data_IF_088816096782
#
_entry.id   IF_088816096782
#
_cell.length_a   1.000
_cell.length_b   1.000
_cell.length_c   1.000
_cell.angle_alpha   90.00
_cell.angle_beta   90.00
_cell.angle_gamma   90.00
#
_symmetry.space_group_name_H-M   'P 1'
#
loop_
_entity.id
_entity.type
_entity.pdbx_description
1 polymer ?
#
# COMPACT_ATOMS: atom_id res chain seq x y z
N UNK A 1 3.17 -5.86 -17.98
CA UNK A 1 1.41 -6.37 -18.17
C UNK A 1 0.35 -6.50 -17.29
N UNK A 2 -0.83 -7.56 -17.59
CA UNK A 2 -1.77 -7.94 -16.40
C UNK A 2 -1.73 -8.94 -16.02
N UNK A 3 -2.03 -9.17 -14.53
CA UNK A 3 -1.83 -9.99 -14.02
C UNK A 3 -3.09 -10.73 -13.57
N UNK A 4 -3.58 -11.77 -12.97
CA UNK A 4 -5.13 -12.28 -12.67
C UNK A 4 -4.81 -12.39 -11.26
N UNK A 5 -6.30 -13.02 -10.41
CA UNK A 5 -5.80 -12.98 -9.08
C UNK A 5 -4.83 -14.16 -8.45
N UNK A 6 -4.49 -13.67 -7.59
CA UNK A 6 -3.61 -14.43 -6.42
C UNK A 6 -2.48 -14.23 -6.43
N UNK A 7 -2.05 -13.13 -7.27
CA UNK A 7 -0.42 -12.90 -7.29
C UNK A 7 0.25 -12.78 -5.96
N UNK A 8 1.65 -13.78 -5.92
CA UNK A 8 1.78 -13.55 -4.64
C UNK A 8 1.31 -14.08 -3.44
N UNK A 9 0.52 -14.75 -3.64
CA UNK A 9 -0.58 -15.88 -2.48
C UNK A 9 0.55 -16.85 -1.73
N UNK A 10 0.58 -16.83 -0.34
CA UNK A 10 1.22 -17.77 0.38
C UNK A 10 2.80 -16.82 -0.09
N UNK A 11 3.53 -16.25 -0.81
CA UNK A 11 4.54 -15.83 -0.96
C UNK A 11 5.60 -15.74 0.32
N UNK A 12 6.78 -16.15 0.56
CA UNK A 12 7.56 -16.65 1.93
C UNK A 12 8.80 -15.74 1.38
N UNK A 13 9.01 -15.11 0.39
CA UNK A 13 10.59 -14.16 0.05
C UNK A 13 10.33 -13.97 -1.35
N UNK A 14 11.56 -12.87 -1.79
CA UNK A 14 11.61 -12.64 -3.22
C UNK A 14 11.14 -11.76 -3.28
N UNK A 15 11.06 -11.37 -4.94
CA UNK A 15 10.81 -9.73 -5.09
C UNK A 15 9.57 -10.18 -6.36
N UNK A 16 8.30 -9.34 -6.50
CA UNK A 16 7.57 -9.41 -7.38
C UNK A 16 7.31 -7.75 -7.83
N UNK A 17 7.82 -7.96 -9.18
CA UNK A 17 7.53 -6.23 -9.52
C UNK A 17 6.56 -6.20 -10.83
N UNK A 18 5.19 -5.96 -10.57
CA UNK A 18 4.30 -5.59 -12.15
C UNK A 18 4.84 -3.64 -12.64
N UNK A 19 4.95 -3.90 -13.95
CA UNK A 19 5.01 -2.68 -14.50
C UNK A 19 3.30 -2.34 -15.32
N UNK A 20 3.44 -1.12 -15.61
CA UNK A 20 2.37 -0.44 -16.60
C UNK A 20 3.31 -1.24 -17.88
N UNK A 21 2.04 -1.88 -18.44
CA UNK A 21 2.52 -1.76 -20.06
C UNK A 21 3.08 -0.53 -20.71
N UNK A 22 4.43 -0.51 -21.34
CA UNK A 22 4.45 0.74 -22.14
C UNK A 22 4.10 1.08 -23.03
N UNK A 23 3.34 2.31 -23.04
CA UNK A 23 2.21 3.01 -24.26
C UNK A 23 1.25 3.22 -23.42
N UNK A 24 0.38 1.96 -22.51
CA UNK A 24 -0.81 1.41 -21.84
C UNK A 24 -1.06 2.78 -20.82
N UNK A 25 -1.54 4.04 -21.48
CA UNK A 25 -2.46 4.69 -20.56
C UNK A 25 -1.74 5.60 -19.73
N UNK A 26 -2.15 6.62 -19.19
CA UNK A 26 -1.34 8.02 -18.44
C UNK A 26 -1.17 7.51 -17.33
N UNK A 27 0.44 7.88 -16.50
CA UNK A 27 0.91 6.75 -15.89
C UNK A 27 0.11 7.30 -14.54
N UNK A 28 -1.12 7.42 -14.59
CA UNK A 28 -1.97 8.07 -13.33
C UNK A 28 -2.16 6.88 -12.29
N UNK A 29 -1.94 5.48 -12.66
CA UNK A 29 -2.06 4.82 -11.47
C UNK A 29 -3.49 4.15 -11.68
N UNK A 30 -4.15 4.13 -12.56
CA UNK A 30 -5.25 4.16 -12.53
C UNK A 30 -5.63 2.55 -13.11
N UNK A 31 -5.36 2.24 -14.03
CA UNK A 31 -4.76 0.81 -14.39
C UNK A 31 -4.91 0.02 -13.46
N UNK A 32 -5.79 -1.23 -13.28
CA UNK A 32 -5.93 -2.45 -12.49
C UNK A 32 -4.92 -3.51 -13.38
N UNK A 33 -3.63 -3.87 -12.47
CA UNK A 33 -2.63 -4.72 -12.93
C UNK A 33 -2.64 -6.00 -12.49
N UNK A 34 -3.24 -6.23 -11.32
CA UNK A 34 -3.58 -7.16 -10.94
C UNK A 34 -5.02 -7.35 -9.94
N UNK A 35 -5.47 -8.91 -10.02
CA UNK A 35 -6.72 -9.14 -9.82
C UNK A 35 -6.90 -8.96 -8.40
N UNK A 36 -7.92 -9.90 -7.76
CA UNK A 36 -8.47 -10.13 -6.07
C UNK A 36 -7.18 -10.54 -5.60
N UNK A 37 -7.18 -11.17 -4.56
CA UNK A 37 -6.36 -11.65 -3.52
C UNK A 37 -5.31 -11.54 -3.50
N UNK A 38 -4.55 -10.92 -4.10
CA UNK A 38 -3.03 -10.72 -4.12
C UNK A 38 -2.06 -10.53 -2.64
N UNK A 39 -1.35 -11.52 -2.20
CA UNK A 39 -0.22 -11.60 -1.30
C UNK A 39 -1.22 -12.14 0.13
N UNK A 40 -2.30 -12.76 -0.62
CA UNK A 40 -3.28 -13.44 0.57
C UNK A 40 -2.31 -14.09 1.63
N UNK A 41 -2.15 -14.18 2.95
CA UNK A 41 -1.42 -15.30 3.77
C UNK A 41 0.20 -14.84 3.25
N UNK A 42 0.67 -13.90 2.75
CA UNK A 42 1.84 -13.82 2.35
C UNK A 42 2.89 -14.10 3.88
N UNK A 43 3.98 -14.38 3.67
CA UNK A 43 4.56 -14.34 4.94
C UNK A 43 6.43 -13.91 5.06
N UNK A 44 6.71 -13.39 3.93
CA UNK A 44 7.75 -12.48 3.55
C UNK A 44 7.82 -12.13 1.96
N UNK A 45 8.61 -11.31 1.76
CA UNK A 45 8.73 -10.93 0.24
C UNK A 45 8.86 -9.44 0.12
N UNK A 46 8.99 -8.83 -0.79
CA UNK A 46 8.76 -7.47 -1.70
C UNK A 46 7.96 -7.67 -2.62
N UNK A 47 6.58 -6.66 -2.83
CA UNK A 47 6.15 -6.91 -3.65
C UNK A 47 5.52 -4.75 -4.17
N UNK A 48 6.23 -4.44 -5.38
CA UNK A 48 6.09 -3.15 -6.05
C UNK A 48 5.04 -3.59 -7.05
N UNK A 49 3.62 -2.77 -7.19
CA UNK A 49 3.03 -2.56 -8.68
C UNK A 49 2.83 -1.19 -8.78
N UNK A 50 3.18 -1.27 -9.79
CA UNK A 50 2.45 0.02 -10.61
C UNK A 50 1.70 0.57 -11.31
N UNK A 51 0.12 -0.06 -10.53
CA UNK A 51 -1.42 0.12 -10.61
C UNK A 51 -2.25 -0.30 -9.68
N UNK A 52 -3.21 -0.75 -10.31
CA UNK A 52 -4.27 -1.14 -9.22
C UNK A 52 -4.48 -2.47 -8.86
N UNK A 53 -4.61 -2.61 -8.01
CA UNK A 53 -5.03 -4.18 -7.16
C UNK A 53 -6.40 -4.41 -6.97
N UNK A 54 -6.97 -5.61 -7.26
CA UNK A 54 -8.35 -6.14 -6.86
C UNK A 54 -8.63 -5.87 -5.40
N UNK A 55 -9.73 -6.20 -5.04
CA UNK A 55 -9.97 -6.50 -3.95
C UNK A 55 -9.47 -7.56 -3.19
N UNK A 56 -9.40 -7.36 -1.77
CA UNK A 56 -8.55 -8.13 -0.92
C UNK A 56 -7.02 -8.44 -0.97
N UNK A 57 -6.27 -7.55 -1.10
CA UNK A 57 -4.98 -7.19 -1.31
C UNK A 57 -4.37 -7.08 -0.08
N UNK A 58 -3.10 -8.21 0.17
CA UNK A 58 -2.54 -8.70 1.31
C UNK A 58 -3.50 -8.77 2.88
N UNK A 59 -4.59 -9.63 2.66
CA UNK A 59 -5.28 -9.90 3.08
C UNK A 59 -4.42 -11.29 4.55
N UNK A 60 -4.50 -11.26 5.81
CA UNK A 60 -3.56 -12.08 6.28
C UNK A 60 -2.21 -12.08 5.92
N UNK A 61 -1.41 -10.87 5.06
CA UNK A 61 -0.09 -10.85 5.57
C UNK A 61 0.13 -10.74 6.29
N UNK A 62 1.74 -11.43 7.02
CA UNK A 62 2.44 -11.79 8.19
C UNK A 62 3.82 -11.29 8.23
N UNK A 63 4.05 -10.72 6.67
CA UNK A 63 5.25 -10.15 6.62
C UNK A 63 6.24 -10.02 5.44
N UNK A 64 5.01 -9.77 4.28
CA UNK A 64 5.35 -9.25 3.39
C UNK A 64 5.59 -7.93 3.27
N UNK A 65 6.16 -7.23 2.63
CA UNK A 65 6.59 -5.08 2.50
C UNK A 65 5.44 -5.55 0.70
N UNK A 66 4.71 -3.92 0.85
CA UNK A 66 4.19 -4.07 -0.47
C UNK A 66 4.08 -2.43 -0.81
N UNK A 67 4.27 -1.94 -1.81
CA UNK A 67 3.96 -0.89 -2.75
C UNK A 67 2.74 -0.97 -3.58
N UNK A 68 1.81 -0.31 -3.42
CA UNK A 68 0.40 -0.33 -4.62
C UNK A 68 0.01 1.34 -4.99
N UNK A 69 -0.59 1.13 -6.42
CA UNK A 69 -1.06 2.40 -6.70
C UNK A 69 -2.12 2.52 -6.45
N UNK A 70 -3.19 1.31 -6.10
CA UNK A 70 -4.53 1.74 -5.60
C UNK A 70 -5.25 0.33 -5.35
N UNK A 71 -6.35 -0.08 -4.25
CA UNK A 71 -6.68 -1.05 -4.06
C UNK A 71 -8.36 -0.84 -3.89
N UNK A 72 -8.84 -2.09 -4.05
CA UNK A 72 -10.20 -2.20 -3.88
C UNK A 72 -10.38 -2.38 -2.20
N UNK A 73 -11.71 -3.11 -2.25
CA UNK A 73 -12.21 -3.31 -0.86
C UNK A 73 -11.18 -4.71 -0.03
N UNK A 74 -11.49 -4.37 1.36
CA UNK A 74 -10.83 -5.06 2.61
C UNK A 74 -9.19 -5.74 1.80
N UNK A 75 -8.77 -4.38 1.88
CA UNK A 75 -7.03 -4.34 1.84
C UNK A 75 -6.39 -4.42 3.39
N UNK A 76 -5.15 -5.38 3.85
CA UNK A 76 -5.20 -5.90 4.68
C UNK A 76 -5.99 -6.62 5.81
N UNK A 77 -6.78 -6.76 5.21
CA UNK A 77 -8.04 -7.36 5.71
C UNK A 77 -7.30 -8.47 7.27
N UNK A 78 -7.31 -8.01 8.37
CA UNK A 78 -6.74 -9.32 9.08
C UNK A 78 -5.10 -9.73 8.90
N UNK A 79 -4.23 -8.64 8.75
CA UNK A 79 -3.03 -8.43 8.74
C UNK A 79 -2.60 -8.28 9.91
N UNK A 80 -1.44 -9.20 10.24
CA UNK A 80 -0.54 -9.69 11.71
C UNK A 80 0.57 -9.17 11.66
N UNK A 81 1.14 -9.03 10.73
CA UNK A 81 2.83 -7.92 10.36
C UNK A 81 2.83 -7.83 8.88
N UNK A 82 4.48 -7.28 8.59
CA UNK A 82 4.63 -6.91 7.25
C UNK A 82 4.35 -5.28 7.38
N UNK A 83 4.49 -4.65 5.93
CA UNK A 83 4.10 -3.37 5.47
C UNK A 83 3.64 -3.33 4.27
N UNK A 84 1.77 -2.50 4.45
CA UNK A 84 1.94 -2.26 2.97
C UNK A 84 1.41 -0.53 2.97
N UNK A 85 2.09 -0.09 1.26
CA UNK A 85 1.50 1.27 1.51
C UNK A 85 0.89 1.00 -0.28
N UNK A 86 -0.14 2.09 0.22
CA UNK A 86 -0.81 2.37 -0.86
C UNK A 86 -0.85 3.83 -1.62
N UNK A 87 -0.34 4.01 -2.30
CA UNK A 87 -0.15 5.40 -2.90
C UNK A 87 -1.68 5.75 -4.10
N UNK A 88 -2.66 5.08 -4.06
CA UNK A 88 -3.84 5.56 -4.69
C UNK A 88 -4.93 5.27 -4.03
N UNK A 89 -5.93 5.21 -4.63
CA UNK A 89 -7.60 4.95 -4.66
C UNK A 89 -7.47 3.72 -3.17
N UNK A 90 -8.36 4.12 -2.38
CA UNK A 90 -8.92 3.25 -1.95
C UNK A 90 -10.59 2.54 -1.09
N UNK A 91 -10.52 1.78 -0.71
CA UNK A 91 -12.27 0.91 -0.49
C UNK A 91 -12.47 1.25 0.97
N UNK A 92 -13.81 0.48 1.00
CA UNK A 92 -14.27 0.21 2.54
C UNK A 92 -13.42 -1.39 3.38
N UNK A 93 -13.26 -1.09 4.64
CA UNK A 93 -12.52 -2.28 5.24
C UNK A 93 -11.27 -2.32 5.16
N UNK A 94 -10.68 -1.24 4.69
CA UNK A 94 -9.14 -1.05 4.96
C UNK A 94 -8.67 -1.30 6.26
N UNK A 95 -7.60 -2.25 6.69
CA UNK A 95 -6.98 -2.54 7.62
C UNK A 95 -7.97 -3.31 8.56
N UNK A 96 -9.19 -4.07 8.30
CA UNK A 96 -10.05 -4.15 9.48
C UNK A 96 -9.46 -5.86 9.74
N UNK A 97 -10.11 -5.76 11.06
CA UNK A 97 -9.69 -6.49 12.23
C UNK A 97 -7.83 -7.12 11.99
N UNK A 98 -7.07 -6.01 11.73
CA UNK A 98 -5.75 -6.29 11.91
C UNK A 98 -5.30 -6.39 13.58
N UNK A 99 -4.15 -7.03 13.44
CA UNK A 99 -3.61 -7.02 14.70
C UNK A 99 -2.08 -6.93 14.83
N UNK A 100 -1.84 -6.74 13.77
CA UNK A 100 -0.28 -6.24 13.55
C UNK A 100 0.03 -5.70 12.44
N UNK A 101 1.45 -5.27 12.44
CA UNK A 101 1.85 -4.73 11.13
C UNK A 101 1.47 -3.36 10.64
N UNK A 102 1.70 -2.87 9.57
CA UNK A 102 1.09 -1.35 9.53
C UNK A 102 0.58 -1.05 7.87
N UNK A 103 -0.69 -0.62 7.93
CA UNK A 103 -1.00 -0.20 6.40
C UNK A 103 -0.62 1.46 6.42
N UNK A 104 -0.23 1.78 5.55
CA UNK A 104 -0.12 2.82 4.82
C UNK A 104 -1.07 3.51 3.89
N UNK A 105 -1.78 4.65 3.96
CA UNK A 105 -2.44 5.36 3.02
C UNK A 105 -1.97 6.33 2.47
N UNK A 106 -1.84 6.86 1.24
CA UNK A 106 -1.80 8.54 0.85
C UNK A 106 -3.27 8.75 0.64
N UNK A 107 -3.66 9.89 1.22
CA UNK A 107 -5.60 10.26 0.99
C UNK A 107 -5.35 11.43 0.93
N UNK A 108 -4.92 12.36 0.10
CA UNK A 108 -5.16 13.83 0.17
C UNK A 108 -6.58 14.78 0.35
N UNK A 109 -7.22 13.56 -0.07
CA UNK A 109 -9.00 14.55 0.03
C UNK A 109 -9.46 13.92 1.73
N UNK A 110 -8.73 13.52 2.32
CA UNK A 110 -9.05 13.04 4.34
C UNK A 110 -10.43 12.28 4.10
N UNK A 111 -10.18 11.28 3.29
CA UNK A 111 -11.32 10.26 3.43
C UNK A 111 -11.52 9.49 3.95
N UNK A 112 -10.34 9.04 4.79
CA UNK A 112 -9.71 7.30 5.01
C UNK A 112 -10.63 7.33 6.33
N UNK A 113 -10.84 8.60 7.36
CA UNK A 113 -12.10 8.15 8.44
C UNK A 113 -12.63 7.73 8.39
N UNK A 114 -13.85 7.49 7.27
CA UNK A 114 -15.40 7.06 7.16
C UNK A 114 -15.00 5.63 6.25
N UNK A 115 -13.83 5.52 5.98
CA UNK A 115 -13.44 4.32 5.33
C UNK A 115 -13.04 2.61 6.34
N UNK A 116 -12.39 3.56 7.08
CA UNK A 116 -12.27 2.60 8.62
C UNK A 116 -12.97 2.10 9.41
N UNK A 117 -12.52 0.62 10.11
CA UNK A 117 -13.34 0.65 11.40
C UNK A 117 -12.64 1.05 12.75
N UNK A 118 -12.86 2.33 13.59
CA UNK A 118 -12.46 2.95 14.19
C UNK A 118 -12.32 1.68 15.51
N UNK A 119 -12.87 0.78 15.74
CA UNK A 119 -12.97 -0.33 16.81
C UNK A 119 -12.36 -1.42 16.30
N UNK A 120 -11.62 -1.26 15.04
CA UNK A 120 -10.92 -2.46 14.62
C UNK A 120 -8.94 -1.92 14.33
N UNK A 121 -8.80 -0.76 14.36
CA UNK A 121 -8.01 -0.34 14.15
C UNK A 121 -7.74 0.95 14.41
N UNK A 122 -5.90 1.53 14.53
CA UNK A 122 -5.70 3.22 14.67
C UNK A 122 -5.43 3.41 13.78
N UNK A 123 -5.77 4.79 13.82
CA UNK A 123 -5.10 5.92 12.49
C UNK A 123 -4.61 7.26 13.06
N UNK A 124 -3.67 7.28 12.33
CA UNK A 124 -3.02 8.80 12.22
C UNK A 124 -2.20 9.29 11.65
N UNK A 125 -1.55 10.42 11.74
CA UNK A 125 -1.00 11.02 10.41
C UNK A 125 -0.13 11.57 10.61
N UNK A 126 1.25 11.46 9.82
CA UNK A 126 2.68 12.08 10.17
C UNK A 126 2.87 13.57 10.73
N UNK A 127 1.80 13.89 10.47
CA UNK A 127 1.48 15.67 10.69
C UNK A 127 1.55 15.90 12.18
N UNK A 128 1.51 15.34 13.23
CA UNK A 128 1.59 14.75 14.65
C UNK A 128 2.71 15.50 14.99
N UNK A 129 3.75 14.95 14.18
CA UNK A 129 5.35 15.07 14.84
C UNK A 129 5.50 14.44 16.18
N UNK A 130 4.86 13.76 16.13
CA UNK A 130 5.33 11.73 17.21
C UNK A 130 6.51 11.53 17.24
N UNK A 131 7.40 10.72 18.01
CA UNK A 131 8.38 9.98 18.05
C UNK A 131 7.92 8.31 16.96
N UNK A 132 6.75 8.09 17.57
CA UNK A 132 6.16 6.73 16.33
C UNK A 132 5.51 7.76 14.62
N UNK A 133 5.35 8.81 14.60
CA UNK A 133 5.33 9.29 13.33
C UNK A 133 6.71 9.36 12.35
N UNK A 134 8.02 9.76 13.26
CA UNK A 134 9.41 10.08 12.47
C UNK A 134 9.74 8.70 12.04
N UNK A 135 9.30 7.41 12.67
CA UNK A 135 9.71 6.57 12.37
C UNK A 135 8.99 5.62 11.25
N UNK A 136 7.42 5.85 11.41
CA UNK A 136 6.51 5.49 9.96
C UNK A 136 6.71 6.24 9.21
N UNK A 137 7.42 7.61 9.26
CA UNK A 137 7.67 8.47 7.93
C UNK A 137 9.25 8.07 7.53
N UNK A 138 9.69 7.79 8.16
CA UNK A 138 11.53 6.75 7.70
C UNK A 138 11.29 5.48 6.75
N UNK A 139 10.20 4.80 7.20
CA UNK A 139 9.82 3.68 7.08
C UNK A 139 8.94 3.81 5.58
N UNK A 140 7.84 4.66 5.25
CA UNK A 140 7.39 5.15 4.16
C UNK A 140 8.32 5.46 2.89
N UNK A 141 9.03 6.39 3.29
CA UNK A 141 10.04 7.39 2.08
C UNK A 141 11.04 6.20 1.77
N UNK A 142 11.42 4.79 2.47
CA UNK A 142 12.13 4.18 1.63
C UNK A 142 11.11 3.16 0.95
N UNK A 143 10.23 2.76 1.66
CA UNK A 143 9.15 2.07 0.40
C UNK A 143 9.32 2.80 -0.69
N UNK A 144 9.17 3.89 -0.73
CA UNK A 144 8.89 4.63 -1.77
C UNK A 144 10.00 4.73 -2.89
N UNK A 145 10.92 4.80 -2.10
CA UNK A 145 12.01 4.34 -2.90
C UNK A 145 12.44 3.70 -3.30
N UNK A 146 12.07 2.14 -2.51
CA UNK A 146 12.55 0.73 -3.36
C UNK A 146 11.36 0.84 -4.75
N UNK A 147 9.87 1.47 -4.66
CA UNK A 147 8.96 1.37 -5.78
C UNK A 147 9.68 2.25 -6.83
N UNK A 148 10.67 3.48 -6.79
CA UNK A 148 10.72 4.26 -7.78
C UNK A 148 11.75 3.22 -8.39
N UNK A 149 13.07 2.44 -7.28
CA UNK A 149 13.99 1.80 -8.47
C UNK A 149 13.04 0.63 -9.18
N UNK A 150 12.10 -0.11 -8.56
CA UNK A 150 11.58 -1.45 -8.64
C UNK A 150 10.61 -0.90 -10.23
N UNK A 151 9.80 0.06 -10.58
CA UNK A 151 8.92 0.39 -11.41
C UNK A 151 9.02 1.76 -12.10
N UNK A 152 9.77 2.52 -11.77
CA UNK A 152 10.07 4.15 -12.36
C UNK A 152 8.49 4.85 -12.24
N UNK A 153 8.10 4.41 -11.29
CA UNK A 153 6.52 4.90 -10.93
C UNK A 153 7.12 6.38 -10.54
N UNK A 154 5.92 7.54 -11.84
CA UNK A 154 6.25 8.85 -11.70
C UNK A 154 5.33 9.25 -10.32
N UNK A 155 4.35 8.44 -9.89
CA UNK A 155 3.68 8.67 -9.01
C UNK A 155 4.01 8.92 -7.05
N UNK A 156 5.15 8.13 -7.41
CA UNK A 156 5.74 7.56 -6.08
C UNK A 156 7.11 8.75 -5.93
N UNK A 157 7.83 9.14 -7.14
CA UNK A 157 9.11 10.19 -7.81
C UNK A 157 8.42 11.69 -7.45
N UNK A 158 6.99 11.95 -7.50
CA UNK A 158 6.29 13.20 -6.85
C UNK A 158 5.75 12.95 -6.24
N UNK A 159 5.44 11.74 -4.66
CA UNK A 159 5.27 12.43 -3.71
C UNK A 159 6.55 12.03 -2.84
N UNK A 160 7.94 11.51 -3.39
CA UNK A 160 9.07 11.70 -2.76
C UNK A 160 9.64 13.38 -2.69
N UNK A 161 9.49 13.75 -4.08
CA UNK A 161 9.78 15.13 -4.64
C UNK A 161 9.27 15.98 -3.32
N UNK A 162 7.72 15.67 -3.42
CA UNK A 162 7.26 16.65 -2.59
C UNK A 162 6.54 16.32 -1.27
N UNK A 163 7.79 16.03 -0.55
CA UNK A 163 7.65 15.30 0.79
C UNK A 163 6.59 15.99 2.30
N UNK A 164 6.96 17.31 1.94
CA UNK A 164 6.48 17.85 2.82
C UNK A 164 4.74 18.33 3.22
N UNK A 165 4.27 17.68 1.86
CA UNK A 165 3.29 18.14 1.39
C UNK A 165 2.71 16.23 1.60
N UNK A 166 3.21 15.44 0.84
CA UNK A 166 3.00 14.16 1.19
C UNK A 166 2.33 13.48 2.62
N UNK A 167 3.77 14.06 3.50
CA UNK A 167 3.77 13.26 4.69
C UNK A 167 2.42 14.13 5.94
N UNK A 168 1.73 15.13 5.19
CA UNK A 168 0.60 15.45 5.67
C UNK A 168 -0.73 14.60 5.58
N UNK A 169 -0.85 13.91 4.47
CA UNK A 169 -1.63 13.51 3.20
C UNK A 169 -1.63 12.31 3.88
N UNK A 170 -0.42 11.56 4.56
CA UNK A 170 -0.23 10.25 4.70
C UNK A 170 -0.39 9.54 6.41
N UNK A 171 -1.34 8.58 6.03
CA UNK A 171 -2.07 7.82 7.24
C UNK A 171 -1.03 6.66 7.63
N UNK A 172 -1.08 6.74 8.44
CA UNK A 172 -0.32 5.22 9.43
C UNK A 172 -1.83 4.55 9.95
N UNK A 173 -1.80 3.15 9.64
CA UNK A 173 -2.92 2.01 10.14
C UNK A 173 -2.60 1.33 11.03
N UNK A 174 -2.62 1.03 12.20
CA UNK A 174 -2.26 -0.77 12.79
C UNK A 174 -3.32 -0.69 14.17
#
# INVERSE_FOLDING_TARGET
GTCNDGVGKGACGGEIVVKAPAGGGTGDGQNVLIGNFALFGATGGRVFIQGQAGDRFAVRNSGATAVVEGVGDFCCEYMTNGAVLNLGGFSKGLGNGMSGGFAYQYDPEGKLPDFISHDSVFAGTFADGSEQAEIHETSVRQMLRWHVEATSSVRAEVLLAEWESTRKHTYWIM
#
